data_IF_254944272276
#
_entry.id   IF_254944272276
#
_cell.length_a   1.000
_cell.length_b   1.000
_cell.length_c   1.000
_cell.angle_alpha   90.00
_cell.angle_beta   90.00
_cell.angle_gamma   90.00
#
_symmetry.space_group_name_H-M   'P 1'
#
loop_
_entity.id
_entity.type
_entity.pdbx_description
1 polymer ?
#
# COMPACT_ATOMS: atom_id res chain seq x y z
N UNK A 1 38.27 -29.85 4.52
CA UNK A 1 38.27 -31.14 4.35
C UNK A 1 36.56 -31.37 4.45
N UNK A 2 35.80 -31.98 3.63
CA UNK A 2 34.71 -32.63 3.40
C UNK A 2 34.63 -32.32 4.59
N UNK A 3 32.65 -32.64 4.81
CA UNK A 3 31.91 -32.85 6.31
C UNK A 3 31.80 -34.07 6.39
N UNK A 4 32.40 -35.05 5.75
CA UNK A 4 32.44 -36.71 5.91
C UNK A 4 32.92 -36.88 7.25
N UNK A 5 33.95 -36.01 8.31
CA UNK A 5 34.06 -36.94 9.14
C UNK A 5 33.94 -36.42 10.53
N UNK A 6 32.45 -35.75 10.30
CA UNK A 6 31.94 -35.45 11.65
C UNK A 6 29.99 -35.08 11.36
N UNK A 7 29.74 -35.39 9.99
CA UNK A 7 28.08 -35.49 9.32
C UNK A 7 27.87 -37.16 9.22
N UNK A 8 27.47 -37.58 9.67
CA UNK A 8 26.57 -39.13 9.55
C UNK A 8 25.46 -39.20 9.38
N UNK A 9 24.59 -40.02 8.11
CA UNK A 9 23.65 -40.03 7.49
C UNK A 9 23.32 -41.97 8.76
N UNK A 10 22.55 -41.68 9.24
CA UNK A 10 21.98 -43.31 9.71
C UNK A 10 20.75 -43.71 8.69
N UNK A 11 21.16 -44.95 8.18
CA UNK A 11 20.16 -45.94 7.53
C UNK A 11 19.29 -46.50 8.17
N UNK A 12 17.91 -46.50 7.90
CA UNK A 12 17.12 -47.76 9.65
C UNK A 12 17.19 -49.01 8.07
N UNK A 13 17.71 -50.09 8.07
CA UNK A 13 17.22 -50.95 7.47
C UNK A 13 16.20 -51.95 8.43
N UNK A 14 15.08 -52.49 7.32
CA UNK A 14 14.30 -52.82 8.03
C UNK A 14 14.59 -54.61 7.42
N UNK A 15 14.76 -55.74 8.34
CA UNK A 15 14.96 -57.01 8.14
C UNK A 15 13.81 -57.59 8.47
N UNK A 16 12.89 -58.22 7.44
CA UNK A 16 11.98 -59.12 8.22
C UNK A 16 12.41 -60.35 9.01
N UNK A 17 12.09 -60.01 10.19
CA UNK A 17 12.12 -61.33 10.94
C UNK A 17 11.06 -62.46 11.03
N UNK A 18 11.37 -63.77 10.64
CA UNK A 18 10.50 -64.70 10.23
C UNK A 18 9.89 -64.58 12.11
N UNK A 19 8.98 -64.55 12.28
CA UNK A 19 7.70 -64.31 12.77
C UNK A 19 6.61 -65.61 12.52
N UNK A 20 6.47 -66.70 13.48
CA UNK A 20 5.84 -67.82 13.16
C UNK A 20 4.55 -67.48 12.35
N UNK A 21 4.14 -67.74 11.12
CA UNK A 21 3.13 -68.18 10.69
C UNK A 21 2.04 -67.05 10.36
N UNK A 22 2.23 -66.20 9.65
CA UNK A 22 1.31 -65.18 8.68
C UNK A 22 1.58 -65.84 7.59
N UNK A 23 0.46 -66.34 6.65
CA UNK A 23 0.48 -66.56 5.64
C UNK A 23 0.04 -64.74 5.30
N UNK A 24 0.67 -64.35 4.64
CA UNK A 24 0.53 -63.16 4.02
C UNK A 24 0.59 -63.14 2.66
N UNK A 25 0.21 -63.02 1.28
CA UNK A 25 0.02 -62.98 0.60
C UNK A 25 1.05 -61.78 -0.37
N UNK A 26 2.77 -62.63 -0.15
CA UNK A 26 3.86 -62.24 -0.77
C UNK A 26 3.94 -60.89 -1.76
N UNK A 27 2.99 -60.88 -2.43
CA UNK A 27 2.51 -60.19 -3.94
C UNK A 27 2.17 -58.95 -3.51
N UNK A 28 1.46 -59.04 -2.63
CA UNK A 28 0.65 -57.20 -1.95
C UNK A 28 1.24 -56.78 -1.28
N UNK A 29 2.21 -57.39 -0.35
CA UNK A 29 2.54 -56.47 1.10
C UNK A 29 3.84 -55.74 0.38
N UNK A 30 4.48 -56.75 -0.68
CA UNK A 30 5.69 -56.10 -0.91
C UNK A 30 5.47 -54.59 -2.05
N UNK A 31 4.25 -55.00 -2.62
CA UNK A 31 3.91 -53.64 -3.75
C UNK A 31 3.90 -52.59 -2.87
N UNK A 32 3.22 -52.44 -1.92
CA UNK A 32 3.10 -50.49 -1.02
C UNK A 32 4.37 -50.58 -0.20
N UNK A 33 5.46 -51.79 -0.07
CA UNK A 33 6.97 -51.25 0.35
C UNK A 33 8.07 -50.77 -0.63
N UNK A 34 7.85 -51.28 -1.61
CA UNK A 34 8.61 -50.38 -2.76
C UNK A 34 8.66 -49.17 -3.03
N UNK A 35 7.20 -48.68 -3.08
CA UNK A 35 6.52 -47.72 -3.85
C UNK A 35 6.87 -45.64 -2.90
N UNK A 36 7.53 -45.95 -2.11
CA UNK A 36 7.81 -44.90 -1.63
C UNK A 36 9.25 -44.53 -0.93
N UNK A 37 10.14 -43.95 -1.53
CA UNK A 37 11.30 -43.49 -1.44
C UNK A 37 11.51 -42.75 0.24
N UNK A 38 10.59 -41.93 0.58
CA UNK A 38 10.30 -40.89 1.60
C UNK A 38 9.00 -41.27 3.05
N UNK A 39 9.49 -42.41 3.17
CA UNK A 39 8.18 -43.30 4.24
C UNK A 39 8.97 -43.20 5.58
N UNK A 40 10.12 -43.13 5.72
CA UNK A 40 11.26 -43.55 6.95
C UNK A 40 12.02 -42.19 7.45
N UNK A 41 11.69 -41.55 8.59
CA UNK A 41 12.74 -40.90 9.60
C UNK A 41 14.10 -40.86 8.56
N UNK A 42 14.82 -39.66 7.82
CA UNK A 42 16.32 -39.24 7.91
C UNK A 42 17.22 -38.91 8.91
N UNK A 43 17.97 -39.85 9.32
CA UNK A 43 18.72 -39.67 10.80
C UNK A 43 20.01 -38.86 10.32
N UNK A 44 20.09 -37.72 10.81
CA UNK A 44 21.75 -37.11 10.44
C UNK A 44 22.38 -37.23 12.26
N UNK A 45 23.47 -37.70 12.38
CA UNK A 45 24.04 -37.73 13.64
C UNK A 45 25.17 -36.85 13.44
N UNK A 46 25.58 -35.65 14.34
CA UNK A 46 26.47 -34.93 14.39
C UNK A 46 27.52 -35.24 15.44
N UNK A 47 28.74 -35.43 14.76
CA UNK A 47 29.95 -35.97 16.08
C UNK A 47 30.51 -34.23 16.00
N UNK A 48 29.88 -33.76 16.97
CA UNK A 48 30.82 -32.01 17.60
C UNK A 48 32.37 -31.89 18.06
N UNK A 49 32.60 -33.79 18.26
CA UNK A 49 33.63 -33.63 18.92
C UNK A 49 34.55 -33.64 18.30
N UNK A 50 34.53 -34.03 17.12
CA UNK A 50 35.67 -34.04 15.56
C UNK A 50 35.36 -32.53 14.49
N UNK A 51 34.12 -32.02 15.09
CA UNK A 51 34.54 -30.69 14.30
C UNK A 51 35.55 -30.02 14.62
N UNK A 52 36.20 -29.38 13.59
CA UNK A 52 37.51 -28.35 13.86
C UNK A 52 37.34 -26.83 14.15
N UNK A 53 36.06 -26.68 13.66
CA UNK A 53 35.61 -25.02 13.39
C UNK A 53 36.30 -24.47 12.39
N UNK A 54 36.44 -25.90 11.22
CA UNK A 54 36.54 -25.28 9.91
C UNK A 54 35.01 -25.15 9.18
N UNK A 55 35.37 -23.98 8.53
CA UNK A 55 33.87 -22.94 7.79
C UNK A 55 34.37 -23.41 6.23
N UNK A 56 33.49 -24.52 6.13
CA UNK A 56 33.78 -24.79 4.47
C UNK A 56 32.58 -24.70 3.31
N UNK A 57 31.51 -24.78 4.30
CA UNK A 57 29.87 -24.89 3.73
C UNK A 57 29.23 -24.08 4.78
N UNK A 58 28.01 -24.08 4.18
CA UNK A 58 27.25 -23.46 4.87
C UNK A 58 26.27 -23.86 5.94
N UNK A 59 26.48 -25.19 6.43
CA UNK A 59 25.96 -26.10 6.85
C UNK A 59 26.97 -26.07 8.45
N UNK A 60 27.92 -25.99 7.90
CA UNK A 60 29.29 -25.72 8.83
C UNK A 60 29.19 -24.15 10.05
N UNK A 61 28.58 -23.60 9.15
CA UNK A 61 27.96 -22.13 10.27
C UNK A 61 27.26 -22.69 11.11
N UNK A 62 26.24 -23.60 10.33
CA UNK A 62 25.31 -23.97 11.64
C UNK A 62 25.76 -25.07 12.36
N UNK A 63 26.52 -25.81 12.90
CA UNK A 63 27.34 -26.76 13.24
C UNK A 63 27.95 -25.81 14.35
N UNK A 64 29.14 -24.65 13.89
CA UNK A 64 29.93 -23.94 14.33
C UNK A 64 29.37 -23.33 15.53
N UNK A 65 27.58 -22.53 15.09
CA UNK A 65 26.59 -21.99 16.39
C UNK A 65 26.06 -23.49 17.28
N UNK A 66 26.11 -24.52 16.81
CA UNK A 66 25.55 -25.06 17.76
C UNK A 66 26.69 -25.71 18.98
N UNK A 67 28.08 -26.13 18.23
CA UNK A 67 29.15 -26.22 19.13
C UNK A 67 29.56 -24.79 19.97
N UNK A 68 29.55 -24.16 19.83
CA UNK A 68 29.91 -22.92 20.54
C UNK A 68 29.05 -21.49 21.09
N UNK A 69 28.20 -22.34 20.92
CA UNK A 69 26.28 -21.17 21.25
C UNK A 69 26.65 -19.57 20.69
N UNK A 70 27.51 -19.63 19.30
CA UNK A 70 27.55 -18.21 18.94
C UNK A 70 27.36 -18.14 17.41
N UNK A 71 27.09 -16.91 17.17
CA UNK A 71 27.09 -17.00 15.47
C UNK A 71 27.84 -15.10 14.99
N UNK A 72 28.70 -15.87 14.43
CA UNK A 72 29.94 -14.70 13.98
C UNK A 72 28.85 -13.68 12.93
N UNK A 73 29.64 -12.07 12.67
CA UNK A 73 28.59 -11.54 11.76
C UNK A 73 28.73 -11.69 10.43
N UNK A 74 30.43 -12.45 10.20
CA UNK A 74 30.45 -13.35 8.58
C UNK A 74 29.39 -14.25 8.08
N UNK A 75 28.74 -15.15 9.26
CA UNK A 75 27.60 -15.69 8.40
C UNK A 75 27.27 -15.54 7.57
N UNK A 76 26.43 -16.21 6.44
CA UNK A 76 25.87 -16.36 5.70
C UNK A 76 24.40 -16.96 5.33
N UNK A 77 24.94 -18.38 6.34
CA UNK A 77 23.75 -19.63 5.86
C UNK A 77 22.54 -18.91 6.19
N UNK A 78 21.68 -19.54 5.43
CA UNK A 78 20.36 -19.18 5.14
C UNK A 78 19.50 -19.73 6.46
N UNK A 79 18.95 -18.18 6.62
CA UNK A 79 18.08 -18.15 8.17
C UNK A 79 19.21 -18.08 9.29
N UNK A 80 20.25 -17.82 8.81
CA UNK A 80 21.14 -17.88 10.46
C UNK A 80 20.89 -16.86 10.70
N UNK A 81 20.10 -15.55 11.03
CA UNK A 81 20.03 -14.30 11.20
C UNK A 81 18.66 -14.42 12.25
N UNK A 82 18.03 -15.51 12.02
CA UNK A 82 16.75 -15.87 12.79
C UNK A 82 17.20 -16.34 14.09
N UNK A 83 18.43 -17.75 13.98
CA UNK A 83 18.77 -17.76 15.19
C UNK A 83 19.75 -16.95 15.70
N UNK A 84 20.60 -16.05 15.45
CA UNK A 84 21.19 -15.06 16.05
C UNK A 84 20.37 -13.86 16.70
N UNK A 85 19.12 -13.97 16.23
CA UNK A 85 18.11 -12.96 17.14
C UNK A 85 17.35 -13.99 18.50
N UNK A 86 17.07 -14.82 18.18
CA UNK A 86 16.42 -15.99 19.28
C UNK A 86 18.04 -16.03 20.26
N UNK A 87 19.34 -17.05 19.47
CA UNK A 87 20.46 -16.70 20.62
C UNK A 87 20.86 -15.62 21.49
N UNK A 88 20.87 -14.27 20.91
CA UNK A 88 20.66 -13.10 21.48
C UNK A 88 19.67 -12.70 22.64
N UNK A 89 18.47 -13.45 22.02
CA UNK A 89 17.36 -13.08 23.52
C UNK A 89 17.63 -14.22 24.23
N UNK A 90 18.32 -15.20 24.20
CA UNK A 90 18.43 -16.35 25.50
C UNK A 90 19.82 -15.86 26.02
N UNK A 91 20.69 -15.57 25.33
CA UNK A 91 21.85 -14.79 25.85
C UNK A 91 21.43 -13.14 27.08
N UNK A 92 20.60 -12.44 27.05
CA UNK A 92 20.14 -10.94 27.41
C UNK A 92 19.68 -11.89 29.19
N UNK A 93 20.65 -10.87 29.84
CA UNK A 93 20.39 -10.80 31.07
C UNK A 93 18.38 -10.22 31.47
N UNK A 94 18.09 -10.19 32.79
CA UNK A 94 16.61 -9.78 33.22
C UNK A 94 17.02 -8.20 32.69
N UNK A 95 18.00 -7.90 32.76
CA UNK A 95 17.95 -6.32 32.55
C UNK A 95 18.27 -6.08 31.76
N UNK A 96 18.78 -6.67 30.35
CA UNK A 96 18.67 -6.78 28.95
C UNK A 96 17.39 -6.30 28.33
N UNK A 97 16.93 -7.37 29.09
CA UNK A 97 15.69 -8.29 28.57
C UNK A 97 14.81 -7.23 28.86
N UNK A 98 14.49 -6.23 30.04
CA UNK A 98 13.53 -5.37 30.33
C UNK A 98 13.48 -4.06 29.60
N UNK A 99 15.55 -3.84 29.14
CA UNK A 99 15.44 -2.35 28.64
C UNK A 99 14.94 -2.73 27.11
N UNK A 100 14.84 -3.98 26.12
CA UNK A 100 14.67 -4.37 24.89
C UNK A 100 12.94 -4.38 25.09
N UNK A 101 12.25 -4.87 25.91
CA UNK A 101 10.71 -5.06 26.51
C UNK A 101 10.45 -3.49 26.08
N UNK A 102 10.96 -2.65 27.20
CA UNK A 102 10.60 -1.06 27.06
C UNK A 102 11.07 -0.50 25.51
N UNK A 103 12.29 -0.83 25.00
CA UNK A 103 12.11 -0.42 23.58
C UNK A 103 11.20 -0.74 22.72
N UNK A 104 10.78 -2.01 22.65
CA UNK A 104 9.51 -2.63 21.84
C UNK A 104 8.59 -2.42 22.27
N UNK A 105 8.10 -1.46 23.43
CA UNK A 105 6.76 -1.37 23.92
C UNK A 105 7.18 0.53 22.89
N UNK A 106 8.09 1.53 23.00
CA UNK A 106 8.27 2.30 22.72
C UNK A 106 8.27 3.12 21.27
N UNK A 107 8.40 1.40 20.34
CA UNK A 107 8.42 1.29 18.95
C UNK A 107 6.91 1.10 18.39
N UNK A 108 5.81 0.22 19.33
CA UNK A 108 4.69 0.37 19.59
C UNK A 108 3.42 1.55 19.27
N UNK A 109 3.93 2.18 20.30
CA UNK A 109 3.73 3.24 20.47
C UNK A 109 4.13 4.42 19.27
N UNK A 110 5.13 4.68 19.36
CA UNK A 110 5.12 4.98 18.20
C UNK A 110 4.88 5.01 16.63
N UNK A 111 4.81 4.07 16.56
CA UNK A 111 3.70 3.39 15.34
C UNK A 111 2.80 3.93 15.61
N UNK A 112 1.61 3.42 16.19
CA UNK A 112 0.49 4.06 16.41
C UNK A 112 0.30 5.75 16.77
N UNK A 113 1.01 6.20 16.92
CA UNK A 113 1.35 7.82 16.94
C UNK A 113 1.20 8.80 16.04
N UNK A 114 2.56 7.59 14.91
CA UNK A 114 1.94 7.98 13.28
C UNK A 114 1.26 7.67 12.43
N UNK A 115 0.67 6.76 12.70
CA UNK A 115 -1.10 5.91 12.04
C UNK A 115 -1.83 7.02 12.26
N UNK A 116 -2.08 7.28 13.48
CA UNK A 116 -3.45 8.45 14.48
C UNK A 116 -2.95 9.68 13.39
N UNK A 117 -1.59 10.21 13.65
CA UNK A 117 -1.34 11.82 13.39
C UNK A 117 -1.46 11.73 11.60
N UNK A 118 -1.59 10.69 10.77
CA UNK A 118 -1.85 10.66 9.62
C UNK A 118 -2.84 10.81 9.38
N UNK A 119 -3.47 9.74 9.98
CA UNK A 119 -5.24 9.57 9.78
C UNK A 119 -5.71 11.55 10.17
N UNK A 120 -5.49 11.69 11.43
CA UNK A 120 -6.15 13.23 11.94
C UNK A 120 -5.63 13.91 10.64
N UNK A 121 -4.61 14.45 10.36
CA UNK A 121 -4.00 14.79 9.13
C UNK A 121 -4.53 14.76 7.71
N UNK A 122 -4.86 14.03 7.39
CA UNK A 122 -6.11 13.39 5.89
C UNK A 122 -7.14 13.48 6.06
N UNK A 123 -7.84 13.48 7.58
CA UNK A 123 -9.44 14.10 7.55
C UNK A 123 -9.25 15.61 7.53
N UNK A 124 -8.57 16.10 8.81
CA UNK A 124 -7.97 17.71 8.61
C UNK A 124 -7.99 18.41 7.33
N UNK A 125 -7.25 17.88 6.14
CA UNK A 125 -6.50 18.45 4.88
C UNK A 125 -8.14 18.38 4.43
N UNK A 126 -8.44 17.26 4.06
CA UNK A 126 -9.98 16.78 3.02
C UNK A 126 -11.05 18.20 3.49
N UNK A 127 -11.29 17.86 4.75
CA UNK A 127 -12.47 18.79 5.41
C UNK A 127 -11.87 20.06 5.20
N UNK A 128 -10.93 20.83 5.60
CA UNK A 128 -10.09 22.03 4.89
C UNK A 128 -10.13 22.19 3.53
N UNK A 129 -10.37 21.47 3.07
CA UNK A 129 -10.04 21.30 1.40
C UNK A 129 -11.49 21.35 0.81
N UNK A 130 -12.49 21.07 1.22
CA UNK A 130 -13.84 20.95 0.60
C UNK A 130 -14.19 22.32 1.11
N UNK A 131 -14.08 22.77 2.40
CA UNK A 131 -14.38 23.79 2.56
C UNK A 131 -14.19 25.17 2.14
N UNK A 132 -12.82 25.48 1.46
CA UNK A 132 -12.17 26.14 1.46
C UNK A 132 -12.52 26.30 -0.48
N UNK A 133 -12.21 24.86 -0.94
CA UNK A 133 -12.99 24.62 -2.43
C UNK A 133 -14.15 25.35 -2.37
N UNK A 134 -15.03 24.80 -1.84
CA UNK A 134 -16.98 25.24 -1.82
C UNK A 134 -16.90 26.53 -1.51
N UNK A 135 -16.22 27.48 -0.55
CA UNK A 135 -16.66 28.65 -0.58
C UNK A 135 -15.61 29.66 -1.44
N UNK A 136 -14.70 28.88 -1.97
CA UNK A 136 -13.64 29.80 -3.32
C UNK A 136 -15.03 29.99 -4.45
N UNK A 137 -15.52 28.62 -4.55
CA UNK A 137 -16.58 28.30 -5.88
C UNK A 137 -17.50 28.83 -6.11
N UNK A 138 -18.63 29.32 -4.77
CA UNK A 138 -19.17 29.88 -4.23
C UNK A 138 -19.45 31.25 -4.67
N UNK A 139 -17.82 31.74 -4.19
CA UNK A 139 -17.55 33.63 -3.98
C UNK A 139 -17.81 33.45 -5.75
N UNK A 140 -16.71 32.84 -6.42
CA UNK A 140 -16.24 33.10 -7.77
C UNK A 140 -17.37 33.12 -8.52
N UNK A 141 -18.80 31.76 -8.56
CA UNK A 141 -19.76 31.23 -9.50
C UNK A 141 -20.49 32.94 -9.29
N UNK A 142 -20.62 33.21 -7.80
CA UNK A 142 -21.55 34.62 -6.99
C UNK A 142 -21.42 35.95 -7.93
N UNK A 143 -19.72 36.03 -8.01
CA UNK A 143 -19.09 37.36 -9.04
C UNK A 143 -19.66 36.91 -10.21
N UNK A 144 -19.13 36.07 -10.95
CA UNK A 144 -19.27 35.79 -12.26
C UNK A 144 -20.56 35.71 -12.59
N UNK A 145 -21.88 35.39 -12.46
CA UNK A 145 -23.15 35.21 -12.50
C UNK A 145 -23.45 36.80 -12.10
N UNK A 146 -23.29 37.60 -10.88
CA UNK A 146 -23.63 38.42 -11.52
C UNK A 146 -23.40 39.85 -11.91
N UNK A 147 -22.23 39.50 -12.76
CA UNK A 147 -21.35 40.12 -13.62
C UNK A 147 -21.92 39.72 -15.32
N UNK A 148 -22.54 39.07 -14.82
CA UNK A 148 -23.34 37.94 -16.85
C UNK A 148 -24.69 39.05 -16.62
N UNK A 149 -25.27 38.13 -15.15
CA UNK A 149 -26.20 38.60 -15.12
C UNK A 149 -26.81 40.63 -15.22
N UNK A 150 -26.14 41.12 -15.06
CA UNK A 150 -26.32 42.93 -14.75
C UNK A 150 -25.87 43.03 -16.17
N UNK A 151 -24.65 42.55 -17.33
CA UNK A 151 -24.57 43.26 -18.13
C UNK A 151 -25.35 42.47 -19.04
N UNK A 152 -26.59 41.54 -19.17
CA UNK A 152 -27.46 41.33 -19.88
C UNK A 152 -28.59 41.14 -19.21
N UNK A 153 -28.95 41.72 -17.95
CA UNK A 153 -30.44 43.05 -17.86
C UNK A 153 -29.71 44.15 -18.05
N UNK A 154 -29.22 44.61 -18.53
CA UNK A 154 -28.97 46.52 -19.14
C UNK A 154 -28.95 46.44 -20.25
N UNK A 155 -28.30 45.21 -20.95
CA UNK A 155 -28.53 45.04 -22.50
C UNK A 155 -30.14 45.33 -23.06
N UNK A 156 -30.73 43.90 -22.04
CA UNK A 156 -32.19 43.83 -22.58
C UNK A 156 -32.99 45.22 -21.88
N UNK A 157 -32.38 45.61 -21.10
CA UNK A 157 -33.17 47.37 -20.68
C UNK A 157 -32.84 48.26 -21.83
N UNK A 158 -32.27 48.13 -22.29
CA UNK A 158 -31.90 49.29 -23.36
C UNK A 158 -32.57 48.70 -24.95
N UNK A 159 -32.87 47.82 -24.90
CA UNK A 159 -33.35 46.84 -25.92
C UNK A 159 -35.09 47.36 -26.33
N UNK A 160 -35.52 47.64 -24.78
CA UNK A 160 -36.70 47.40 -24.50
C UNK A 160 -36.84 49.07 -24.30
N UNK A 161 -35.81 49.69 -24.02
CA UNK A 161 -35.96 51.41 -24.13
C UNK A 161 -35.99 51.56 -25.53
N UNK A 162 -35.09 51.20 -26.32
CA UNK A 162 -34.77 51.31 -27.60
C UNK A 162 -36.41 51.19 -28.48
N UNK A 163 -37.26 49.78 -27.98
CA UNK A 163 -38.42 49.48 -29.32
C UNK A 163 -39.56 50.76 -28.63
N UNK A 164 -39.82 50.87 -27.13
CA UNK A 164 -40.05 52.03 -26.50
C UNK A 164 -40.29 53.46 -27.44
N UNK A 165 -38.88 53.47 -27.57
CA UNK A 165 -38.41 54.63 -28.15
C UNK A 165 -38.94 55.07 -30.00
N UNK A 166 -38.40 53.96 -30.76
CA UNK A 166 -38.94 53.42 -32.03
C UNK A 166 -40.57 53.98 -32.13
N UNK A 167 -41.28 52.70 -31.38
CA UNK A 167 -43.06 52.67 -31.08
C UNK A 167 -43.46 54.85 -31.05
N UNK A 168 -42.83 55.01 -30.22
CA UNK A 168 -43.18 57.14 -30.08
C UNK A 168 -42.46 57.58 -31.05
N UNK A 169 -41.88 56.97 -32.24
CA UNK A 169 -41.49 57.69 -33.40
C UNK A 169 -40.44 58.29 -33.57
N UNK A 170 -39.44 58.16 -32.76
CA UNK A 170 -38.39 58.69 -32.57
C UNK A 170 -36.81 58.91 -33.26
N UNK A 171 -36.24 59.71 -33.69
CA UNK A 171 -35.08 59.43 -34.95
C UNK A 171 -34.75 58.40 -34.14
N UNK A 172 -34.12 57.62 -35.22
CA UNK A 172 -33.16 56.47 -35.06
C UNK A 172 -32.20 57.24 -34.29
N UNK A 173 -31.28 58.25 -34.81
CA UNK A 173 -29.88 58.25 -34.58
C UNK A 173 -29.60 58.82 -33.12
N UNK A 174 -30.70 59.68 -32.82
CA UNK A 174 -31.30 60.08 -31.35
C UNK A 174 -31.26 59.04 -30.54
N UNK A 175 -32.18 57.57 -30.97
CA UNK A 175 -32.11 56.20 -30.41
C UNK A 175 -31.13 55.91 -29.99
N UNK A 176 -30.17 56.01 -30.78
CA UNK A 176 -28.43 55.64 -30.91
C UNK A 176 -27.74 56.62 -29.99
N UNK A 177 -27.63 57.84 -29.75
CA UNK A 177 -27.16 58.93 -28.56
C UNK A 177 -27.41 58.36 -27.71
N UNK A 178 -28.60 58.04 -27.38
CA UNK A 178 -29.61 58.02 -26.24
C UNK A 178 -29.18 56.24 -25.55
N UNK A 179 -29.05 55.46 -26.43
CA UNK A 179 -29.39 53.80 -25.74
C UNK A 179 -27.51 53.39 -25.97
N UNK A 180 -26.84 54.01 -26.81
CA UNK A 180 -25.09 53.60 -26.91
C UNK A 180 -25.74 52.28 -27.42
N UNK A 181 -26.82 51.93 -28.39
CA UNK A 181 -26.35 50.95 -29.47
C UNK A 181 -26.55 51.33 -31.07
N UNK A 182 -25.62 50.36 -31.24
CA UNK A 182 -25.30 50.59 -32.92
C UNK A 182 -26.79 51.01 -33.86
N UNK A 183 -27.06 51.73 -34.93
CA UNK A 183 -28.09 52.00 -35.66
C UNK A 183 -28.29 50.55 -36.52
N UNK A 184 -27.16 50.17 -36.61
CA UNK A 184 -27.54 48.71 -37.40
C UNK A 184 -28.52 47.60 -35.98
N UNK A 185 -28.29 47.85 -34.76
CA UNK A 185 -28.70 46.82 -33.81
C UNK A 185 -30.30 47.50 -33.52
N UNK A 186 -30.69 49.23 -33.49
CA UNK A 186 -31.83 49.83 -33.44
C UNK A 186 -32.25 49.30 -35.45
N UNK A 187 -32.19 49.35 -36.51
CA UNK A 187 -32.77 48.76 -36.87
C UNK A 187 -33.16 47.14 -37.07
N UNK A 188 -32.41 46.26 -36.82
CA UNK A 188 -32.82 45.08 -36.43
C UNK A 188 -34.24 44.54 -35.27
N UNK A 189 -33.44 45.43 -34.08
CA UNK A 189 -34.55 46.07 -33.49
C UNK A 189 -36.31 45.92 -33.91
N UNK A 190 -35.66 47.08 -34.70
CA UNK A 190 -37.40 47.62 -35.76
C UNK A 190 -38.10 46.47 -36.51
N UNK A 191 -36.80 45.97 -36.78
CA UNK A 191 -37.62 45.01 -38.17
C UNK A 191 -38.56 43.55 -37.02
N UNK A 192 -38.09 43.50 -36.18
CA UNK A 192 -38.63 42.40 -35.61
C UNK A 192 -39.86 42.97 -34.63
N UNK A 193 -39.76 44.59 -34.42
CA UNK A 193 -41.35 45.31 -34.02
C UNK A 193 -42.15 44.66 -34.88
N UNK A 194 -42.27 45.20 -35.92
CA UNK A 194 -43.12 45.06 -37.14
C UNK A 194 -43.52 44.09 -37.69
N UNK A 195 -42.69 42.78 -36.75
CA UNK A 195 -42.84 41.23 -37.32
C UNK A 195 -44.30 40.67 -35.95
N UNK A 196 -44.07 41.46 -35.19
CA UNK A 196 -45.12 41.19 -33.69
C UNK A 196 -46.66 41.79 -33.67
N UNK A 197 -46.93 42.92 -34.30
CA UNK A 197 -48.04 43.41 -34.96
C UNK A 197 -48.95 43.06 -35.98
#
# INVERSE_FOLDING_TARGET
MSGSDYIYKAYTTIEPQKYQEFIVREREAVSWYYNKEDKFPEYYILDLTKYKNELESDIDEWIYMLKNSEIRDDFKSKNINKARIKLNELKMTVEEMRVYEKYMEEQVVLRDNIETARREGLEAGIAEGIETGLDRGRKEGMKEGMKKGMKEGMKEGMNKLARNMLKGNFDVHVIAEMTGLSVDEINLIGSIVVNDE
#
